data_IF_906684478190
#
_entry.id   IF_906684478190
#
_cell.length_a   1.000
_cell.length_b   1.000
_cell.length_c   1.000
_cell.angle_alpha   90.00
_cell.angle_beta   90.00
_cell.angle_gamma   90.00
#
_symmetry.space_group_name_H-M   'P 1'
#
loop_
_entity.id
_entity.type
_entity.pdbx_description
1 polymer ?
#
# COMPACT_ATOMS: atom_id res chain seq x y z
N UNK A 1 9.43 -12.88 16.83
CA UNK A 1 8.22 -12.77 15.60
C UNK A 1 8.23 -12.21 14.66
N UNK A 2 7.97 -13.41 13.06
CA UNK A 2 7.61 -13.07 11.60
C UNK A 2 6.89 -11.76 11.22
N UNK A 3 7.06 -10.62 10.81
CA UNK A 3 7.02 -9.58 10.36
C UNK A 3 5.57 -10.10 9.71
N UNK A 4 4.21 -9.34 9.90
CA UNK A 4 2.86 -9.98 9.26
C UNK A 4 2.97 -9.42 8.01
N UNK A 5 2.31 -9.57 7.02
CA UNK A 5 2.08 -8.50 5.76
C UNK A 5 1.15 -7.26 6.00
N UNK A 6 0.82 -7.34 7.00
CA UNK A 6 -0.22 -6.08 7.46
C UNK A 6 0.41 -5.22 8.14
N UNK A 7 1.63 -5.65 8.75
CA UNK A 7 2.38 -5.10 9.68
C UNK A 7 3.65 -4.34 9.09
N UNK A 8 3.96 -4.91 7.72
CA UNK A 8 4.60 -4.71 6.60
C UNK A 8 4.12 -3.20 6.44
N UNK A 9 2.90 -2.91 5.48
CA UNK A 9 1.92 -2.58 4.84
C UNK A 9 1.80 -0.91 5.91
N UNK A 10 1.61 -1.14 7.63
CA UNK A 10 1.57 -0.53 8.66
C UNK A 10 3.04 0.46 8.64
N UNK A 11 4.35 -0.18 8.67
CA UNK A 11 5.42 0.32 8.51
C UNK A 11 5.64 1.52 7.47
N UNK A 12 4.72 1.28 6.10
CA UNK A 12 5.42 2.09 5.31
C UNK A 12 4.49 3.62 5.61
N UNK A 13 5.61 4.86 5.87
CA UNK A 13 4.79 6.11 5.71
C UNK A 13 4.28 6.68 4.66
N UNK A 14 4.39 6.11 3.44
CA UNK A 14 3.88 6.50 2.00
C UNK A 14 2.71 5.16 1.84
N UNK A 15 1.30 5.56 1.35
CA UNK A 15 0.54 4.93 0.78
C UNK A 15 0.43 5.84 -0.89
N UNK A 16 0.97 4.69 -1.53
CA UNK A 16 0.41 5.59 -3.26
C UNK A 16 -1.00 4.29 -3.85
N UNK A 17 -1.87 5.55 -3.99
CA UNK A 17 -3.32 4.91 -4.29
C UNK A 17 -3.40 5.24 -6.03
N UNK A 18 -3.48 4.31 -7.03
CA UNK A 18 -3.84 4.96 -8.65
C UNK A 18 -5.37 4.84 -8.79
N UNK A 19 -5.41 5.52 -9.74
CA UNK A 19 -6.67 5.49 -9.75
C UNK A 19 -7.37 4.57 -11.00
N UNK A 20 -6.80 4.03 -11.54
CA UNK A 20 -6.84 2.95 -12.37
C UNK A 20 -5.78 1.90 -12.14
N UNK A 21 -6.39 0.73 -12.14
CA UNK A 21 -5.65 -0.87 -11.50
C UNK A 21 -4.36 -0.77 -12.63
N UNK A 22 -4.26 -0.42 -13.76
CA UNK A 22 -3.44 -0.83 -15.34
C UNK A 22 -1.80 0.13 -14.79
N UNK A 23 -2.41 1.55 -13.82
CA UNK A 23 -1.24 2.57 -13.33
C UNK A 23 -0.23 1.12 -12.56
N UNK A 24 -0.84 0.95 -11.55
CA UNK A 24 -0.31 0.10 -10.28
C UNK A 24 1.07 -0.24 -10.66
N UNK A 25 1.66 -1.28 -11.80
CA UNK A 25 2.71 -1.83 -12.32
C UNK A 25 3.71 -0.74 -12.96
N UNK A 26 2.98 0.36 -13.38
CA UNK A 26 3.99 1.42 -14.04
C UNK A 26 4.80 1.80 -12.69
N UNK A 27 3.85 2.42 -12.50
CA UNK A 27 4.56 3.74 -10.86
C UNK A 27 5.37 2.54 -10.09
N UNK A 28 4.74 1.17 -9.89
CA UNK A 28 5.61 0.37 -9.16
C UNK A 28 7.15 -0.23 -9.77
N UNK A 29 6.98 -0.15 -11.03
CA UNK A 29 8.31 -0.36 -11.56
C UNK A 29 9.67 0.99 -11.45
N UNK A 30 9.10 2.16 -12.11
CA UNK A 30 9.30 3.50 -12.24
C UNK A 30 10.28 3.63 -10.27
N UNK A 31 9.21 3.29 -9.59
CA UNK A 31 9.68 3.73 -8.25
C UNK A 31 10.41 2.79 -7.64
N UNK A 32 10.48 1.49 -7.93
CA UNK A 32 11.32 0.55 -8.06
C UNK A 32 11.22 -0.37 -6.51
N UNK A 33 9.99 -0.20 -6.69
CA UNK A 33 9.27 -1.17 -5.48
C UNK A 33 9.64 -2.81 -5.96
N UNK A 34 9.97 -3.65 -5.11
CA UNK A 34 10.92 -4.70 -5.30
C UNK A 34 10.11 -5.93 -4.67
N UNK A 35 9.31 -5.85 -3.78
CA UNK A 35 8.33 -6.68 -3.06
C UNK A 35 7.11 -6.48 -3.26
N UNK A 36 5.94 -7.64 -3.27
CA UNK A 36 4.81 -8.06 -3.41
C UNK A 36 3.89 -8.29 -2.16
N UNK A 37 3.07 -8.13 -2.00
CA UNK A 37 2.07 -8.81 -1.25
C UNK A 37 0.55 -8.43 -1.85
N UNK A 38 -0.11 -10.06 -1.58
CA UNK A 38 -1.36 -9.91 -2.11
C UNK A 38 -2.21 -9.65 -1.44
N UNK A 39 -3.48 -8.83 -1.29
CA UNK A 39 -4.57 -8.99 -0.47
C UNK A 39 -5.05 -9.85 0.42
N UNK A 40 -5.16 -11.18 0.03
CA UNK A 40 -5.41 -12.44 0.40
C UNK A 40 -4.59 -12.85 1.63
N UNK A 41 -3.23 -12.18 2.08
CA UNK A 41 -2.68 -12.12 2.92
C UNK A 41 -2.57 -11.40 3.86
N UNK A 42 -3.46 -10.25 3.57
CA UNK A 42 -3.88 -9.45 4.83
C UNK A 42 -5.44 -9.46 5.21
N UNK A 43 -5.28 -9.59 6.23
CA UNK A 43 -6.55 -9.37 7.38
C UNK A 43 -7.78 -8.64 6.65
N UNK A 44 -8.91 -8.41 6.43
CA UNK A 44 -9.55 -7.78 6.35
C UNK A 44 -9.74 -6.95 5.15
N UNK A 45 -8.67 -7.68 3.70
CA UNK A 45 -8.44 -6.48 3.16
C UNK A 45 -9.02 -7.72 1.55
N UNK A 46 -9.75 -6.81 0.47
CA UNK A 46 -10.32 -7.59 -0.37
C UNK A 46 -9.27 -8.74 -1.19
N UNK A 47 -9.45 -9.51 -1.73
CA UNK A 47 -8.45 -10.50 -2.28
C UNK A 47 -7.90 -9.74 -3.61
N UNK A 48 -8.47 -9.25 -4.39
CA UNK A 48 -8.31 -9.00 -5.91
C UNK A 48 -7.22 -7.33 -5.17
N UNK A 49 -7.12 -7.08 -4.03
CA UNK A 49 -5.93 -5.67 -4.11
C UNK A 49 -4.27 -6.45 -4.02
N UNK A 50 -3.63 -5.48 -4.75
CA UNK A 50 -1.96 -6.00 -4.54
C UNK A 50 -1.47 -4.35 -4.47
N UNK A 51 -0.55 -5.07 -3.34
CA UNK A 51 0.42 -4.03 -2.81
C UNK A 51 1.96 -4.33 -2.84
N UNK A 52 2.34 -3.23 -4.11
CA UNK A 52 4.17 -2.91 -4.21
C UNK A 52 4.97 -2.57 -3.20
N UNK A 53 5.58 -2.85 -2.74
CA UNK A 53 5.82 -1.97 -1.86
C UNK A 53 7.47 -1.82 -2.13
N UNK A 54 8.19 -0.29 -2.22
CA UNK A 54 9.27 -0.26 -1.67
C UNK A 54 10.24 0.92 -0.81
N UNK A 55 11.06 1.46 -0.99
CA UNK A 55 12.30 2.17 -0.39
C UNK A 55 12.78 2.96 -0.85
N UNK A 56 11.95 4.49 -0.90
CA UNK A 56 13.00 5.73 -1.22
C UNK A 56 13.40 6.33 -0.73
N UNK A 57 15.13 6.77 -0.99
CA UNK A 57 15.65 7.44 -0.47
C UNK A 57 15.30 8.88 -0.69
N UNK A 58 15.93 9.77 0.34
CA UNK A 58 15.29 10.93 0.11
C UNK A 58 16.86 11.74 0.00
N UNK A 59 17.06 13.51 -0.39
CA UNK A 59 18.12 13.88 -0.29
C UNK A 59 18.64 14.31 1.32
N UNK A 60 19.59 13.85 1.88
CA UNK A 60 19.87 13.67 2.82
C UNK A 60 19.83 12.40 3.62
N UNK A 61 19.94 11.36 2.27
CA UNK A 61 20.33 9.62 3.38
C UNK A 61 19.36 9.21 3.85
N UNK A 62 18.00 10.21 4.16
CA UNK A 62 16.43 9.27 4.95
C UNK A 62 15.59 8.38 3.76
N UNK A 63 15.64 7.06 4.31
CA UNK A 63 14.76 6.40 4.08
C UNK A 63 13.12 6.34 3.72
N UNK A 64 12.02 5.80 3.08
CA UNK A 64 10.92 6.17 3.52
C UNK A 64 10.19 4.88 2.66
N UNK A 65 10.00 4.09 3.44
CA UNK A 65 8.91 2.76 3.23
C UNK A 65 7.76 3.07 2.45
N UNK A 66 7.33 2.37 1.51
CA UNK A 66 5.98 3.52 0.66
C UNK A 66 5.40 1.53 0.08
N UNK A 67 4.18 1.90 -0.17
CA UNK A 67 3.42 0.50 -0.82
C UNK A 67 2.70 1.25 -2.08
N UNK A 68 2.27 0.80 -3.38
CA UNK A 68 1.32 1.19 -4.46
C UNK A 68 0.55 0.00 -4.38
N UNK A 69 -0.86 0.86 -4.47
CA UNK A 69 -1.50 -0.06 -4.21
C UNK A 69 -2.87 0.50 -5.64
N UNK A 70 -3.87 0.01 -6.18
CA UNK A 70 -5.14 0.94 -6.47
C UNK A 70 -6.55 0.00 -6.20
N UNK A 71 -7.50 1.00 -6.60
CA UNK A 71 -9.19 0.73 -6.57
C UNK A 71 -9.02 -0.77 -7.64
N UNK A 72 -9.75 -1.49 -6.62
CA UNK A 72 -9.66 -2.61 -8.08
C UNK A 72 -11.23 -2.57 -9.08
N UNK A 73 -11.56 -1.29 -8.65
CA UNK A 73 -12.34 -0.87 -10.42
C UNK A 73 -12.69 0.89 -10.16
N UNK A 74 -12.34 1.27 -11.90
CA UNK A 74 -12.00 2.25 -11.91
C UNK A 74 -13.13 3.17 -11.27
N UNK A 75 -13.25 4.62 -11.23
CA UNK A 75 -14.03 5.56 -10.98
C UNK A 75 -14.10 6.19 -9.44
N UNK A 76 -14.19 7.31 -9.12
CA UNK A 76 -14.18 8.11 -7.73
C UNK A 76 -14.69 7.45 -6.51
N UNK A 77 -16.16 7.08 -6.46
CA UNK A 77 -16.72 6.21 -5.94
C UNK A 77 -15.85 4.77 -5.25
N UNK A 78 -15.79 3.81 -5.79
CA UNK A 78 -14.94 2.92 -5.78
C UNK A 78 -12.95 2.94 -5.00
N UNK A 79 -12.58 4.44 -5.37
CA UNK A 79 -11.41 4.69 -5.26
C UNK A 79 -11.48 5.03 -4.05
N UNK A 80 -12.27 5.71 -3.47
CA UNK A 80 -12.59 6.57 -1.75
C UNK A 80 -13.22 5.22 -0.83
N UNK A 81 -14.03 4.05 -1.33
CA UNK A 81 -14.10 2.97 -0.32
C UNK A 81 -12.77 2.46 -0.40
N UNK A 82 -12.36 1.97 -1.40
CA UNK A 82 -10.77 1.06 -1.37
C UNK A 82 -10.34 1.71 -0.60
N UNK A 83 -9.53 3.12 -0.91
CA UNK A 83 -8.73 4.11 -0.18
C UNK A 83 -9.40 4.37 1.61
N UNK A 84 -10.49 4.25 1.75
CA UNK A 84 -11.07 4.21 2.99
C UNK A 84 -10.59 2.93 3.85
N UNK A 85 -11.23 1.87 2.74
CA UNK A 85 -11.00 0.29 4.09
C UNK A 85 -9.54 0.19 4.16
N UNK A 86 -8.88 0.75 3.36
CA UNK A 86 -7.26 0.40 3.56
C UNK A 86 -6.58 1.35 4.15
N UNK A 87 -6.92 2.12 4.07
CA UNK A 87 -6.68 3.58 5.39
C UNK A 87 -7.15 3.09 7.16
N UNK A 88 -8.32 2.40 6.81
CA UNK A 88 -8.57 2.13 8.23
C UNK A 88 -8.28 1.13 9.14
N UNK A 89 -7.82 -0.27 8.07
CA UNK A 89 -7.00 -1.09 8.37
C UNK A 89 -5.32 -0.98 8.36
N UNK A 90 -4.63 -0.25 8.01
CA UNK A 90 -3.68 -0.13 7.90
C UNK A 90 -2.78 1.18 8.93
N UNK A 91 -4.13 2.45 8.86
CA UNK A 91 -3.65 2.96 10.40
C UNK A 91 -4.42 2.76 12.00
N UNK A 92 -4.86 1.96 11.95
CA UNK A 92 -5.52 0.98 13.43
C UNK A 92 -4.33 0.67 14.28
N UNK A 93 -3.16 0.90 13.75
CA UNK A 93 -1.74 0.60 14.24
C UNK A 93 -1.42 2.12 15.22
N UNK A 94 -1.47 3.28 15.07
CA UNK A 94 -1.27 4.44 14.97
C UNK A 94 -2.05 5.04 16.41
N UNK A 95 -2.46 4.36 17.75
CA UNK A 95 -2.50 4.57 18.95
C UNK A 95 -1.50 3.80 19.65
N UNK A 96 -0.34 4.28 19.96
CA UNK A 96 0.18 4.08 20.87
C UNK A 96 0.36 5.65 21.86
N UNK A 97 -0.40 5.78 22.75
CA UNK A 97 -0.29 6.45 23.91
C UNK A 97 -0.08 5.71 24.98
#
# INVERSE_FOLDING_TARGET
MAETPLRRLRSCALAIFCGKPEEITIIATELGAKDRISGTAVDGVDNGHIFHIGKMEFVGGKKLGFYVTSSLRQGLVPFAIAAGALISRVSDGTVMS
#
